data_IF_947873718742
#
_entry.id   IF_947873718742
#
_cell.length_a   1.000
_cell.length_b   1.000
_cell.length_c   1.000
_cell.angle_alpha   90.00
_cell.angle_beta   90.00
_cell.angle_gamma   90.00
#
_symmetry.space_group_name_H-M   'P 1'
#
loop_
_entity.id
_entity.type
_entity.pdbx_description
1 polymer ?
#
# COMPACT_ATOMS: atom_id res chain seq x y z
N UNK A 1 10.89 52.70 18.77
CA UNK A 1 11.39 52.58 17.47
C UNK A 1 9.85 52.63 16.75
N UNK A 2 9.39 52.97 15.86
CA UNK A 2 8.05 53.13 14.75
C UNK A 2 8.55 52.76 13.93
N UNK A 3 7.93 51.02 13.99
CA UNK A 3 8.46 50.09 12.81
C UNK A 3 7.16 49.70 11.98
N UNK A 4 7.43 49.92 11.00
CA UNK A 4 6.33 50.33 9.89
C UNK A 4 5.84 48.57 9.38
N UNK A 5 4.56 48.48 8.93
CA UNK A 5 3.99 47.24 8.59
C UNK A 5 5.40 46.51 7.19
N UNK A 6 5.62 45.51 7.26
CA UNK A 6 6.72 44.61 6.34
C UNK A 6 6.36 43.48 5.89
N UNK A 7 7.25 42.97 5.29
CA UNK A 7 7.34 41.15 4.65
C UNK A 7 6.79 40.01 5.91
N UNK A 8 6.95 40.77 7.36
CA UNK A 8 6.75 39.56 8.67
C UNK A 8 6.10 39.93 9.43
N UNK A 9 5.33 41.22 9.08
CA UNK A 9 4.66 42.10 10.52
C UNK A 9 3.27 42.71 9.86
N UNK A 10 2.30 42.71 10.48
CA UNK A 10 0.67 43.01 10.41
C UNK A 10 0.39 43.76 11.42
N UNK A 11 -0.48 45.07 11.36
CA UNK A 11 -0.88 45.00 12.62
C UNK A 11 -2.48 45.25 12.25
N UNK A 12 -2.97 45.40 13.31
CA UNK A 12 -4.80 45.28 13.45
C UNK A 12 -5.27 46.26 14.80
N UNK A 13 -6.11 47.01 14.37
CA UNK A 13 -6.90 47.81 15.28
C UNK A 13 -7.56 47.08 16.52
N UNK A 14 -8.34 46.52 15.67
CA UNK A 14 -9.33 45.30 16.11
C UNK A 14 -9.35 44.09 16.13
N UNK A 15 -9.47 42.88 17.03
CA UNK A 15 -9.52 41.79 16.95
C UNK A 15 -10.91 41.00 16.54
N UNK A 16 -11.77 40.46 15.88
CA UNK A 16 -12.78 40.27 15.45
C UNK A 16 -13.00 38.69 14.82
N UNK A 17 -14.15 37.81 15.62
CA UNK A 17 -14.04 36.57 14.93
C UNK A 17 -14.62 36.58 13.75
N UNK A 18 -15.27 37.60 13.01
CA UNK A 18 -15.86 37.40 12.09
C UNK A 18 -14.93 37.62 10.71
N UNK A 19 -13.32 38.26 11.23
CA UNK A 19 -12.68 38.39 10.05
C UNK A 19 -11.68 37.20 9.72
N UNK A 20 -12.15 36.35 10.80
CA UNK A 20 -11.38 35.40 10.78
C UNK A 20 -10.36 34.79 8.88
N UNK A 21 -10.92 34.88 8.27
CA UNK A 21 -10.92 34.63 6.86
C UNK A 21 -9.93 35.70 6.04
N UNK A 22 -9.92 36.54 7.25
CA UNK A 22 -9.11 37.54 6.26
C UNK A 22 -7.74 37.42 7.15
N UNK A 23 -7.84 37.30 8.02
CA UNK A 23 -6.49 36.55 9.11
C UNK A 23 -6.08 35.74 8.66
N UNK A 24 -6.84 34.62 8.02
CA UNK A 24 -6.23 33.02 7.81
C UNK A 24 -5.41 33.28 6.59
N UNK A 25 -5.88 34.11 5.37
CA UNK A 25 -5.50 35.07 4.16
C UNK A 25 -3.53 34.78 4.25
N UNK A 26 -3.55 35.82 5.65
CA UNK A 26 -2.33 36.20 6.00
C UNK A 26 -1.57 35.94 6.25
N UNK A 27 -2.04 34.56 7.25
CA UNK A 27 -1.44 33.26 8.00
C UNK A 27 -0.78 32.76 6.76
N UNK A 28 -1.53 32.16 5.54
CA UNK A 28 -0.99 31.55 5.01
C UNK A 28 0.08 32.27 3.94
N UNK A 29 -0.20 33.27 3.74
CA UNK A 29 0.68 34.34 2.95
C UNK A 29 2.31 34.51 3.74
N UNK A 30 2.04 34.48 5.27
CA UNK A 30 3.14 34.34 6.11
C UNK A 30 4.10 32.95 6.02
N UNK A 31 3.26 32.18 6.26
CA UNK A 31 3.95 31.05 6.29
C UNK A 31 4.39 30.38 4.84
N UNK A 32 4.06 30.76 3.80
CA UNK A 32 4.73 30.74 2.21
C UNK A 32 5.68 31.34 2.17
N UNK A 33 5.60 32.96 2.85
CA UNK A 33 6.76 33.77 2.72
C UNK A 33 8.39 33.34 4.01
N UNK A 34 8.31 33.81 5.00
CA UNK A 34 9.26 33.57 5.66
C UNK A 34 8.81 33.59 7.43
N UNK A 35 7.23 33.32 7.51
CA UNK A 35 6.42 33.46 9.06
C UNK A 35 6.26 35.01 9.48
N UNK A 36 5.83 35.39 10.27
CA UNK A 36 4.88 36.79 10.78
C UNK A 36 4.06 36.87 11.53
N UNK A 37 4.17 37.96 11.98
CA UNK A 37 3.20 38.10 13.44
C UNK A 37 1.51 38.93 13.05
N UNK A 38 0.68 38.77 13.66
CA UNK A 38 -0.35 39.84 12.86
C UNK A 38 -0.36 40.46 14.67
N UNK A 39 -0.18 41.69 14.86
CA UNK A 39 -0.57 41.83 15.98
C UNK A 39 -1.59 43.04 16.20
N UNK A 40 -2.66 42.93 17.19
CA UNK A 40 -3.83 43.66 17.56
C UNK A 40 -3.69 44.35 18.70
N UNK A 41 -4.63 45.61 18.46
CA UNK A 41 -4.49 47.01 19.38
C UNK A 41 -3.34 47.78 18.93
N UNK A 42 -2.91 47.70 17.55
CA UNK A 42 -2.26 48.59 16.66
C UNK A 42 -2.96 49.49 15.96
N UNK A 43 -3.64 50.88 16.19
CA UNK A 43 -3.70 51.92 15.12
C UNK A 43 -2.99 51.37 13.55
N UNK A 44 -3.36 51.84 12.50
CA UNK A 44 -3.43 51.95 11.23
C UNK A 44 -2.77 53.40 11.22
N UNK A 45 -2.88 54.45 11.14
CA UNK A 45 -2.74 55.58 10.84
C UNK A 45 -2.95 56.69 11.63
N UNK A 46 -1.77 57.10 13.06
CA UNK A 46 -0.54 56.84 13.40
C UNK A 46 -0.87 55.44 14.04
N UNK A 47 0.74 54.62 13.57
CA UNK A 47 0.98 53.48 13.97
C UNK A 47 1.11 53.18 15.78
N UNK A 48 0.23 53.47 16.54
CA UNK A 48 0.24 53.38 17.85
C UNK A 48 -0.63 52.79 18.82
N UNK A 49 0.52 51.88 19.64
CA UNK A 49 -0.07 50.66 20.40
C UNK A 49 -1.42 51.26 21.50
N UNK A 50 -2.96 51.33 21.01
CA UNK A 50 -3.91 51.34 21.86
C UNK A 50 -4.05 50.63 22.88
N UNK A 51 -4.22 49.07 22.31
CA UNK A 51 -3.92 47.69 23.10
C UNK A 51 -5.23 47.50 22.84
N UNK A 52 -5.46 46.64 23.24
CA UNK A 52 -7.11 45.72 23.37
C UNK A 52 -8.04 45.94 24.43
N UNK A 53 -9.40 46.78 23.86
CA UNK A 53 -10.10 46.95 24.92
C UNK A 53 -10.81 45.36 25.58
N UNK A 54 -11.85 45.42 27.00
CA UNK A 54 -11.18 44.90 27.53
C UNK A 54 -12.10 43.42 26.84
N UNK A 55 -13.44 43.62 26.07
CA UNK A 55 -14.14 42.56 25.52
C UNK A 55 -13.55 41.90 24.41
N UNK A 56 -12.20 42.89 23.48
CA UNK A 56 -11.68 42.20 22.43
C UNK A 56 -10.21 41.35 23.48
N UNK A 57 -10.13 41.89 24.54
CA UNK A 57 -8.91 40.99 25.14
C UNK A 57 -9.54 39.94 25.60
N UNK A 58 -10.85 39.71 25.90
CA UNK A 58 -11.20 38.45 26.35
C UNK A 58 -11.38 37.78 25.55
N UNK A 59 -12.22 37.74 24.25
CA UNK A 59 -12.34 37.43 22.92
C UNK A 59 -11.28 36.89 22.11
N UNK A 60 -9.75 37.15 22.33
CA UNK A 60 -8.51 36.89 22.31
C UNK A 60 -8.16 36.33 23.10
N UNK A 61 -8.28 36.09 24.20
CA UNK A 61 -7.67 34.91 25.34
C UNK A 61 -8.60 33.98 25.37
N UNK A 62 -9.96 34.31 25.19
CA UNK A 62 -10.76 32.97 24.97
C UNK A 62 -10.85 32.47 23.54
N UNK A 63 -9.99 32.69 22.57
CA UNK A 63 -9.59 32.32 21.35
C UNK A 63 -9.98 30.94 21.32
N UNK A 64 -10.83 29.81 20.39
CA UNK A 64 -11.16 28.69 20.80
C UNK A 64 -9.87 28.13 19.28
N UNK A 65 -8.49 27.91 19.68
CA UNK A 65 -7.49 27.61 19.33
C UNK A 65 -7.95 26.34 18.15
N UNK A 66 -8.69 25.34 18.66
CA UNK A 66 -9.38 24.19 17.57
C UNK A 66 -9.87 24.65 16.80
N UNK A 67 -11.02 25.34 17.02
CA UNK A 67 -11.77 25.88 15.96
C UNK A 67 -11.16 26.92 14.59
N UNK A 68 -10.20 27.81 15.32
CA UNK A 68 -9.14 28.35 14.15
C UNK A 68 -8.24 27.29 13.68
N UNK A 69 -7.57 26.34 13.99
CA UNK A 69 -6.95 24.93 13.03
C UNK A 69 -7.71 24.85 12.52
N UNK A 70 -8.97 24.01 13.11
CA UNK A 70 -10.10 23.51 11.96
C UNK A 70 -10.60 24.10 10.92
N UNK A 71 -10.71 25.95 11.08
CA UNK A 71 -11.23 26.37 10.29
C UNK A 71 -9.92 26.87 8.93
N UNK A 72 -8.90 27.00 9.39
CA UNK A 72 -7.42 26.79 8.44
C UNK A 72 -7.25 25.72 7.66
N UNK A 73 -7.46 24.61 8.03
CA UNK A 73 -7.47 22.89 7.95
C UNK A 73 -7.99 22.87 6.40
N UNK A 74 -9.56 23.30 6.96
CA UNK A 74 -10.55 23.40 5.95
C UNK A 74 -10.58 24.50 4.83
N UNK A 75 -9.69 25.17 4.62
CA UNK A 75 -9.55 26.09 3.82
C UNK A 75 -8.00 25.82 3.09
N UNK A 76 -6.98 25.61 3.97
CA UNK A 76 -5.45 25.09 3.40
C UNK A 76 -5.11 23.87 3.77
N UNK A 77 -3.92 23.48 2.59
CA UNK A 77 -3.01 22.31 3.06
C UNK A 77 -1.88 22.76 2.10
N UNK A 78 -0.72 22.65 3.04
CA UNK A 78 -0.54 21.90 4.56
C UNK A 78 -1.19 22.77 5.47
N UNK A 79 -1.22 22.14 6.38
CA UNK A 79 -1.49 22.85 7.75
C UNK A 79 -0.48 23.89 8.14
N UNK A 80 -1.20 24.59 8.66
CA UNK A 80 -0.33 25.92 9.21
C UNK A 80 -0.13 25.97 10.43
N UNK A 81 1.03 26.36 10.57
CA UNK A 81 1.12 26.39 11.87
C UNK A 81 1.49 27.62 12.96
N UNK A 82 0.65 28.13 13.75
CA UNK A 82 0.99 29.30 14.65
C UNK A 82 0.63 29.29 16.14
N UNK A 83 0.80 30.40 16.63
CA UNK A 83 1.04 30.60 18.04
C UNK A 83 0.30 31.85 18.09
N UNK A 84 -0.63 31.79 19.31
CA UNK A 84 -1.19 32.86 20.10
C UNK A 84 -0.61 33.17 21.41
N UNK A 85 -0.02 34.87 21.50
CA UNK A 85 0.22 35.03 22.48
C UNK A 85 -0.29 36.61 23.17
N UNK A 86 -0.36 36.86 24.14
CA UNK A 86 -0.64 38.66 24.92
C UNK A 86 0.88 38.66 25.25
N UNK A 87 1.00 40.16 24.55
CA UNK A 87 2.37 41.21 25.04
C UNK A 87 1.51 42.76 26.24
N UNK A 88 2.32 42.09 27.02
CA UNK A 88 1.81 43.23 28.46
C UNK A 88 3.41 44.57 27.49
N UNK A 89 2.94 45.74 27.62
CA UNK A 89 3.54 46.91 26.87
C UNK A 89 3.16 47.85 28.12
N UNK A 90 4.31 48.53 28.64
CA UNK A 90 4.25 49.20 29.29
C UNK A 90 3.33 50.05 29.73
N UNK A 91 2.71 51.08 31.02
CA UNK A 91 1.25 51.78 31.05
C UNK A 91 0.23 51.17 30.94
N UNK A 92 0.39 49.54 31.20
CA UNK A 92 -0.76 48.64 31.37
C UNK A 92 -1.67 48.41 29.71
N UNK A 93 -0.83 48.83 28.86
CA UNK A 93 -1.51 48.34 27.28
C UNK A 93 -1.53 46.79 26.97
N UNK A 94 -2.39 46.10 27.02
CA UNK A 94 -2.04 44.53 26.13
C UNK A 94 -2.34 44.30 24.64
N UNK A 95 -1.78 43.84 23.82
CA UNK A 95 -1.60 43.81 22.60
C UNK A 95 -1.74 42.37 22.37
N UNK A 96 -2.73 41.49 21.48
CA UNK A 96 -2.50 40.47 20.99
C UNK A 96 -1.69 40.08 20.05
N UNK A 97 -0.88 38.90 20.29
CA UNK A 97 -0.02 38.84 18.85
C UNK A 97 -0.86 37.02 18.66
N UNK A 98 -0.71 36.84 17.42
CA UNK A 98 -0.51 35.65 16.27
C UNK A 98 0.73 35.39 15.27
N UNK A 99 1.36 34.58 15.96
CA UNK A 99 3.11 34.40 15.22
C UNK A 99 2.33 33.30 13.97
N UNK A 100 2.71 33.29 12.87
CA UNK A 100 2.55 32.34 12.22
C UNK A 100 4.19 31.90 11.62
N UNK A 101 4.48 30.75 11.75
CA UNK A 101 5.65 30.50 11.51
C UNK A 101 5.67 29.71 9.78
N UNK A 102 7.12 29.94 9.83
CA UNK A 102 6.92 29.40 7.93
C UNK A 102 7.26 28.21 7.84
N UNK A 103 6.37 28.04 6.68
CA UNK A 103 6.06 26.62 6.56
C UNK A 103 6.70 25.68 6.09
N UNK A 104 7.24 24.63 6.63
CA UNK A 104 8.43 23.70 6.22
C UNK A 104 8.06 23.23 5.00
N UNK A 105 6.65 22.20 5.05
CA UNK A 105 6.48 22.52 3.86
C UNK A 105 5.50 22.92 2.63
N UNK A 106 6.23 23.55 1.88
CA UNK A 106 5.89 24.74 0.71
C UNK A 106 5.32 24.09 -0.50
N UNK A 107 4.39 24.61 -0.77
CA UNK A 107 3.85 25.88 -0.80
C UNK A 107 2.55 25.17 -0.20
N UNK A 108 1.90 26.10 0.63
CA UNK A 108 0.48 26.60 1.58
C UNK A 108 -0.62 26.90 0.53
N UNK A 109 -1.68 25.82 0.41
CA UNK A 109 -2.45 25.97 -1.14
C UNK A 109 -3.63 26.16 -0.46
N UNK A 110 -4.93 27.05 -1.10
CA UNK A 110 -6.28 27.43 -0.99
C UNK A 110 -7.05 26.15 -1.35
N UNK A 111 -7.49 24.87 -0.45
CA UNK A 111 -8.38 23.68 -0.88
C UNK A 111 -9.63 24.00 -1.31
N UNK A 112 -10.04 25.35 -0.85
CA UNK A 112 -11.71 25.34 -0.82
C UNK A 112 -11.71 27.13 -1.60
N UNK A 113 -12.72 27.82 -2.24
CA UNK A 113 -12.51 29.05 -2.64
C UNK A 113 -13.12 29.71 -0.75
N UNK A 114 -12.76 30.88 -1.17
CA UNK A 114 -13.16 31.68 0.21
C UNK A 114 -13.61 33.24 -0.47
N UNK A 115 -14.54 33.74 0.29
CA UNK A 115 -15.54 34.67 -0.41
C UNK A 115 -15.91 35.81 1.36
N UNK A 116 -15.26 36.34 1.92
CA UNK A 116 -15.63 37.12 2.63
C UNK A 116 -14.83 38.32 3.07
N UNK A 117 -15.16 39.60 3.04
CA UNK A 117 -14.34 41.28 3.95
C UNK A 117 -13.35 41.28 3.30
N UNK A 118 -13.45 41.36 1.71
CA UNK A 118 -12.69 41.93 0.39
C UNK A 118 -10.99 40.70 0.90
N UNK A 119 -11.40 39.41 1.71
CA UNK A 119 -10.22 37.97 1.39
C UNK A 119 -11.28 37.31 0.33
N UNK A 120 -11.08 37.78 -1.10
CA UNK A 120 -11.16 36.41 -2.19
C UNK A 120 -10.33 35.65 -2.14
N UNK A 121 -10.35 34.07 -2.09
CA UNK A 121 -9.58 33.32 -2.44
C UNK A 121 -10.35 32.19 -3.36
N UNK A 122 -9.72 31.67 -4.43
CA UNK A 122 -10.09 30.96 -5.26
C UNK A 122 -9.34 29.35 -4.70
N UNK A 123 -10.10 28.04 -4.89
CA UNK A 123 -9.10 26.91 -4.82
C UNK A 123 -7.67 27.30 -6.16
N UNK A 124 -6.84 26.37 -5.44
CA UNK A 124 -5.49 26.24 -6.13
C UNK A 124 -5.07 27.58 -5.85
N UNK A 125 -5.47 29.14 -5.05
CA UNK A 125 -4.49 29.97 -5.12
C UNK A 125 -3.73 29.76 -3.81
N UNK A 126 -2.14 30.02 -4.13
CA UNK A 126 -1.04 30.20 -3.28
C UNK A 126 -1.30 31.56 -2.50
N UNK A 127 -1.36 31.72 -1.44
CA UNK A 127 -1.22 33.10 -0.99
C UNK A 127 0.32 33.26 -0.63
N UNK A 128 1.02 34.33 -1.40
CA UNK A 128 2.52 35.14 -1.00
C UNK A 128 2.08 36.62 -0.15
N UNK A 129 3.31 36.79 0.72
CA UNK A 129 3.53 37.84 1.57
C UNK A 129 4.47 38.62 0.63
N UNK A 130 4.42 40.02 -0.22
CA UNK A 130 4.91 40.58 -0.59
C UNK A 130 5.18 42.24 0.15
N UNK A 131 6.04 42.26 0.75
CA UNK A 131 6.15 43.30 2.16
C UNK A 131 5.00 43.89 2.49
N UNK A 132 3.94 44.74 2.42
CA UNK A 132 2.82 44.63 3.29
C UNK A 132 1.49 44.54 2.67
N UNK A 133 1.89 43.52 1.43
CA UNK A 133 0.01 42.89 0.79
C UNK A 133 0.01 41.40 1.03
N UNK A 134 -0.38 40.87 1.67
CA UNK A 134 -1.00 39.60 0.56
C UNK A 134 -1.72 39.26 -0.34
N UNK A 135 -1.23 38.62 -1.29
CA UNK A 135 -1.78 38.62 -2.75
C UNK A 135 -1.61 37.02 -3.22
N UNK A 136 -2.17 36.76 -4.40
CA UNK A 136 -1.45 35.65 -5.01
C UNK A 136 -0.17 35.78 -5.49
N UNK A 137 0.44 34.70 -5.51
CA UNK A 137 2.02 33.90 -5.88
C UNK A 137 2.30 34.82 -6.91
N UNK A 138 3.19 35.54 -7.28
CA UNK A 138 3.65 35.60 -8.84
C UNK A 138 4.78 34.57 -9.18
N UNK A 139 5.06 34.43 -10.30
CA UNK A 139 5.61 33.43 -10.81
C UNK A 139 6.99 33.79 -10.41
N UNK A 140 7.87 34.38 -9.74
CA UNK A 140 9.00 34.27 -9.78
C UNK A 140 9.26 33.63 -7.99
N UNK A 141 8.43 34.07 -7.31
CA UNK A 141 8.42 33.10 -6.33
C UNK A 141 7.80 31.95 -5.90
N UNK A 142 6.96 31.58 -6.80
CA UNK A 142 6.44 29.89 -7.22
C UNK A 142 7.63 29.47 -7.92
N UNK A 143 8.32 29.72 -8.73
CA UNK A 143 9.38 29.12 -9.81
C UNK A 143 10.35 28.81 -8.26
N UNK A 144 10.69 29.66 -7.77
CA UNK A 144 11.43 29.61 -6.79
C UNK A 144 11.25 28.50 -5.37
N UNK A 145 10.24 28.92 -4.89
CA UNK A 145 9.14 27.68 -3.72
C UNK A 145 9.44 25.98 -4.47
N UNK A 146 9.07 25.69 -6.10
CA UNK A 146 9.16 24.32 -6.67
C UNK A 146 10.85 23.97 -6.31
N UNK A 147 11.56 24.96 -7.01
CA UNK A 147 12.93 24.51 -7.19
C UNK A 147 13.32 23.91 -5.60
N UNK A 148 13.11 24.90 -4.17
CA UNK A 148 13.43 24.69 -3.05
C UNK A 148 12.80 23.57 -2.32
N UNK A 149 11.73 23.08 -2.89
CA UNK A 149 10.81 22.26 -2.91
C UNK A 149 11.47 20.41 -3.68
N UNK A 150 12.22 20.74 -5.04
CA UNK A 150 13.14 20.21 -5.57
C UNK A 150 14.59 19.51 -4.53
N UNK A 151 15.32 20.78 -4.41
CA UNK A 151 16.61 20.67 -3.77
C UNK A 151 16.13 19.57 -2.29
N UNK A 152 14.95 19.87 -1.64
CA UNK A 152 15.24 19.75 -0.67
C UNK A 152 14.98 18.26 -0.53
N UNK A 153 14.13 17.29 -1.48
CA UNK A 153 14.00 16.32 -2.06
C UNK A 153 15.24 15.62 -2.18
N UNK A 154 16.01 16.17 -3.58
CA UNK A 154 17.42 15.77 -3.39
C UNK A 154 18.05 15.77 -2.38
N UNK A 155 18.24 16.69 -1.63
CA UNK A 155 19.21 16.98 -0.65
C UNK A 155 19.21 15.52 0.05
N UNK A 156 17.95 15.68 0.67
CA UNK A 156 17.14 13.94 1.30
C UNK A 156 17.64 12.16 0.71
N UNK A 157 17.58 12.87 -0.30
CA UNK A 157 17.95 11.48 -1.02
C UNK A 157 19.59 11.49 -1.38
N UNK A 158 20.19 12.43 -1.34
CA UNK A 158 22.00 12.51 -1.01
C UNK A 158 22.26 12.02 0.14
N UNK A 159 21.75 12.49 1.47
CA UNK A 159 21.62 12.02 2.52
C UNK A 159 21.86 10.77 3.01
N UNK A 160 20.57 10.53 2.34
CA UNK A 160 20.62 8.76 2.27
C UNK A 160 21.68 7.97 1.44
N UNK A 161 22.34 8.57 0.23
CA UNK A 161 22.78 7.86 -0.58
C UNK A 161 23.91 8.10 -0.09
N UNK A 162 25.05 9.35 0.74
CA UNK A 162 25.84 9.44 1.26
C UNK A 162 26.30 8.04 2.36
N UNK A 163 25.31 8.14 3.20
CA UNK A 163 24.63 6.74 4.51
C UNK A 163 25.13 5.55 3.56
N UNK A 164 24.26 5.19 2.32
CA UNK A 164 24.79 3.90 1.83
C UNK A 164 26.14 3.82 1.42
N UNK A 165 26.85 5.08 1.09
CA UNK A 165 27.90 4.89 -0.21
C UNK A 165 29.14 4.67 1.66
N UNK A 166 29.02 5.46 2.61
CA UNK A 166 29.40 5.26 3.70
C UNK A 166 29.90 4.03 4.68
N UNK A 167 28.39 3.12 3.97
CA UNK A 167 28.44 1.98 4.85
C UNK A 167 28.66 0.49 3.90
N UNK A 168 29.05 1.22 2.64
CA UNK A 168 29.25 0.15 1.58
C UNK A 168 27.91 -0.79 1.34
N UNK A 169 27.55 -0.17 -0.68
CA UNK A 169 26.31 -1.10 -0.78
C UNK A 169 26.31 -2.88 -0.35
N UNK A 170 27.40 -3.32 -0.06
CA UNK A 170 27.79 -4.68 -0.12
C UNK A 170 26.97 -4.61 2.06
N UNK A 171 26.93 -3.79 2.67
CA UNK A 171 26.58 -4.03 4.18
C UNK A 171 25.64 -2.82 4.12
N UNK A 172 24.94 -2.53 3.26
CA UNK A 172 24.15 -1.74 3.61
C UNK A 172 22.60 -2.72 3.06
N UNK A 173 21.44 -2.58 3.59
CA UNK A 173 20.08 -2.90 3.55
C UNK A 173 19.02 -1.57 3.70
N UNK A 174 18.00 -1.63 2.73
CA UNK A 174 17.42 -0.83 2.59
C UNK A 174 15.73 -1.32 3.22
N UNK A 175 15.19 -0.58 4.16
CA UNK A 175 14.06 -1.06 5.11
C UNK A 175 12.48 -0.44 4.13
N UNK A 176 11.99 -1.09 3.45
CA UNK A 176 10.85 -0.63 2.57
C UNK A 176 9.23 -0.42 3.65
N UNK A 177 9.02 0.70 4.46
CA UNK A 177 7.75 0.41 5.17
C UNK A 177 6.60 0.01 4.38
N UNK A 178 6.33 0.43 3.23
CA UNK A 178 5.28 0.26 2.24
C UNK A 178 4.59 -1.33 1.89
N UNK A 179 6.10 -1.94 1.72
CA UNK A 179 6.13 -3.25 0.97
C UNK A 179 6.22 -4.10 2.48
N UNK A 180 6.35 -3.65 3.60
CA UNK A 180 6.88 -4.21 5.03
C UNK A 180 8.28 -5.22 4.62
N UNK A 181 9.25 -4.89 3.86
CA UNK A 181 10.11 -5.44 3.58
C UNK A 181 11.61 -4.81 3.64
N UNK A 182 12.70 -5.59 4.59
CA UNK A 182 13.77 -4.66 3.90
C UNK A 182 14.41 -5.63 3.12
N UNK A 183 15.35 -4.91 2.23
CA UNK A 183 16.07 -5.24 0.68
C UNK A 183 17.38 -4.91 1.06
N UNK A 184 18.40 -6.45 1.62
CA UNK A 184 19.78 -6.28 1.52
C UNK A 184 20.56 -6.33 0.63
N UNK A 185 21.86 -5.60 0.50
CA UNK A 185 23.10 -5.45 -0.30
C UNK A 185 22.45 -6.28 -1.98
N UNK A 186 22.58 -7.24 -1.99
CA UNK A 186 22.32 -8.45 -3.04
C UNK A 186 20.12 -8.18 -3.77
N UNK A 187 19.70 -7.38 -3.33
CA UNK A 187 18.70 -7.85 -3.75
C UNK A 187 17.71 -8.67 -2.72
N UNK A 188 18.13 -8.97 -1.45
CA UNK A 188 17.16 -10.06 -1.04
C UNK A 188 16.09 -9.39 -0.64
N UNK A 189 15.10 -10.07 -0.58
CA UNK A 189 13.95 -8.88 0.54
C UNK A 189 13.13 -9.82 1.41
N UNK A 190 13.88 -9.33 2.88
CA UNK A 190 12.86 -10.06 4.15
C UNK A 190 11.53 -9.34 4.66
N UNK A 191 10.93 -10.44 3.90
CA UNK A 191 9.62 -9.54 4.74
C UNK A 191 9.66 -9.63 6.37
N UNK A 192 9.33 -8.80 7.06
CA UNK A 192 9.57 -8.25 8.34
C UNK A 192 7.80 -8.37 9.13
N UNK A 193 7.39 -9.05 9.98
CA UNK A 193 6.31 -8.95 10.89
C UNK A 193 5.67 -8.06 10.82
N UNK A 194 4.47 -7.04 10.71
CA UNK A 194 3.65 -6.66 11.05
C UNK A 194 3.94 -6.05 12.75
N UNK A 195 4.04 -7.31 13.41
CA UNK A 195 3.95 -6.65 15.14
C UNK A 195 5.49 -6.56 15.18
N UNK A 196 6.24 -6.71 14.74
CA UNK A 196 7.60 -6.28 14.82
C UNK A 196 8.12 -4.60 14.05
N UNK A 197 7.63 -4.17 12.68
CA UNK A 197 7.21 -2.86 12.18
C UNK A 197 6.52 -2.14 13.20
N UNK A 198 5.73 -2.59 13.97
CA UNK A 198 5.11 -1.61 15.11
C UNK A 198 6.07 -1.24 16.17
N UNK A 199 7.17 -2.10 16.63
CA UNK A 199 7.93 -2.07 17.35
C UNK A 199 9.06 -1.30 16.96
N UNK A 200 9.64 -1.11 15.61
CA UNK A 200 10.41 -1.12 15.18
C UNK A 200 10.43 0.87 14.74
N UNK A 201 8.74 1.05 14.51
CA UNK A 201 8.30 2.43 14.08
C UNK A 201 9.35 3.48 15.37
N UNK A 202 10.25 4.28 14.63
CA UNK A 202 11.30 4.80 15.19
C UNK A 202 10.02 6.40 15.46
N UNK A 203 10.15 7.11 16.29
CA UNK A 203 9.91 8.39 16.54
C UNK A 203 10.54 8.94 15.64
N UNK A 204 9.57 9.91 14.80
CA UNK A 204 9.85 10.55 13.70
C UNK A 204 10.48 12.21 14.07
N UNK A 205 11.63 12.35 13.21
CA UNK A 205 12.02 13.56 14.14
C UNK A 205 11.37 14.79 14.01
N UNK A 206 11.78 15.45 15.40
CA UNK A 206 10.90 16.38 15.89
C UNK A 206 11.65 16.85 16.92
N UNK A 207 12.60 16.30 17.87
CA UNK A 207 12.98 16.92 19.00
C UNK A 207 14.63 16.22 19.22
N UNK A 208 15.35 16.33 18.43
CA UNK A 208 17.02 15.99 18.62
C UNK A 208 17.57 17.69 19.58
N UNK A 209 17.46 17.49 20.45
CA UNK A 209 18.42 18.79 21.31
C UNK A 209 19.41 17.57 21.03
N UNK A 210 20.77 17.68 20.45
CA UNK A 210 21.75 17.16 20.44
C UNK A 210 22.77 17.74 21.22
N UNK A 211 22.55 17.45 22.67
CA UNK A 211 23.97 17.64 23.36
C UNK A 211 25.27 16.79 23.04
N UNK A 212 26.38 17.76 22.41
CA UNK A 212 27.37 16.94 21.80
C UNK A 212 27.79 15.91 22.55
N UNK A 213 28.13 14.73 22.41
CA UNK A 213 28.86 13.44 22.70
C UNK A 213 27.88 12.49 23.36
N UNK A 214 26.86 12.31 22.78
CA UNK A 214 26.25 11.21 22.94
C UNK A 214 25.90 9.89 21.69
N UNK A 215 26.02 9.01 21.88
CA UNK A 215 26.15 7.75 21.04
C UNK A 215 24.46 7.78 20.47
N UNK A 216 24.93 7.82 18.86
CA UNK A 216 24.00 7.11 18.59
C UNK A 216 23.27 5.86 18.56
N UNK A 217 21.54 6.03 19.41
CA UNK A 217 20.83 4.91 19.97
C UNK A 217 21.61 3.56 18.93
N UNK A 218 22.07 2.35 20.08
CA UNK A 218 22.86 1.14 19.31
C UNK A 218 21.51 0.23 19.73
N UNK A 219 20.57 -0.40 19.55
CA UNK A 219 19.42 -0.92 19.64
C UNK A 219 19.99 -2.09 19.71
N UNK A 220 20.10 -2.96 20.58
CA UNK A 220 20.58 -4.50 20.74
C UNK A 220 19.11 -5.50 21.19
N UNK A 221 18.32 -5.53 20.20
CA UNK A 221 17.47 -6.42 20.09
C UNK A 221 17.92 -8.05 20.12
N UNK A 222 17.63 -8.83 21.19
CA UNK A 222 17.88 -10.31 20.41
C UNK A 222 16.84 -10.81 19.59
N UNK A 223 17.00 -10.61 18.44
CA UNK A 223 16.80 -11.59 17.64
C UNK A 223 16.90 -13.11 17.96
N UNK A 224 15.34 -13.25 18.37
CA UNK A 224 15.46 -14.80 18.52
C UNK A 224 15.21 -15.53 17.00
N UNK A 225 16.37 -15.91 16.89
CA UNK A 225 16.40 -16.67 15.33
C UNK A 225 15.09 -17.41 15.57
N UNK A 226 14.13 -16.86 14.32
CA UNK A 226 13.47 -17.66 14.05
C UNK A 226 13.99 -19.19 13.68
N UNK A 227 13.57 -19.97 14.66
CA UNK A 227 14.28 -21.42 14.79
C UNK A 227 13.66 -21.75 12.89
N UNK A 228 14.88 -21.68 12.01
CA UNK A 228 15.20 -21.96 11.29
C UNK A 228 13.46 -21.01 9.82
N UNK A 229 14.40 -20.03 9.43
CA UNK A 229 14.01 -19.87 8.54
C UNK A 229 14.79 -20.00 7.45
N UNK A 230 14.97 -21.52 6.77
CA UNK A 230 15.54 -21.84 5.68
C UNK A 230 15.70 -21.11 4.35
N UNK A 231 17.16 -20.50 4.22
CA UNK A 231 17.61 -20.38 3.00
C UNK A 231 16.28 -20.76 1.89
N UNK A 232 15.31 -19.95 1.17
CA UNK A 232 14.27 -20.44 0.53
C UNK A 232 14.00 -19.80 -0.23
N UNK A 233 14.69 -19.81 -1.77
CA UNK A 233 13.91 -19.75 -2.95
C UNK A 233 12.70 -18.29 -3.45
N UNK A 234 13.09 -17.99 -4.35
CA UNK A 234 12.03 -16.71 -4.72
C UNK A 234 10.99 -17.07 -4.64
N UNK A 235 10.08 -16.47 -3.96
CA UNK A 235 8.52 -16.45 -3.37
C UNK A 235 8.18 -15.58 -4.76
N UNK A 236 7.10 -15.74 -5.38
CA UNK A 236 5.85 -15.38 -6.31
C UNK A 236 5.13 -14.32 -5.24
N UNK A 237 5.08 -13.16 -5.88
CA UNK A 237 3.78 -12.49 -4.25
C UNK A 237 3.19 -11.18 -6.16
N UNK A 238 1.47 -11.55 -6.15
CA UNK A 238 1.10 -10.94 -6.95
C UNK A 238 0.30 -9.96 -6.02
N UNK A 239 0.37 -8.87 -6.54
CA UNK A 239 -0.74 -7.80 -6.44
C UNK A 239 -2.10 -7.57 -6.31
N UNK A 240 -2.78 -8.21 -7.58
CA UNK A 240 -3.80 -8.84 -7.67
C UNK A 240 -3.83 -10.20 -8.29
N UNK A 241 -4.73 -11.19 -7.50
CA UNK A 241 -4.90 -12.52 -8.18
C UNK A 241 -5.95 -12.95 -9.09
N UNK A 242 -5.65 -13.20 -9.94
CA UNK A 242 -7.00 -14.08 -10.65
C UNK A 242 -7.16 -15.76 -10.03
N UNK A 243 -8.23 -15.93 -11.20
CA UNK A 243 -8.40 -17.45 -11.14
C UNK A 243 -7.03 -18.18 -11.92
N UNK A 244 -6.95 -17.96 -12.96
CA UNK A 244 -6.17 -17.79 -13.89
C UNK A 244 -4.49 -18.40 -13.56
N UNK A 245 -4.05 -17.23 -12.82
CA UNK A 245 -3.15 -17.47 -12.21
C UNK A 245 -3.01 -18.22 -11.31
N UNK A 246 -3.86 -19.00 -10.30
CA UNK A 246 -4.01 -20.04 -9.37
C UNK A 246 -4.05 -20.93 -10.23
N UNK A 247 -4.48 -21.46 -11.41
CA UNK A 247 -4.20 -22.47 -11.85
C UNK A 247 -2.81 -22.59 -12.89
N UNK A 248 -2.21 -21.50 -13.25
CA UNK A 248 -0.80 -21.19 -14.06
C UNK A 248 0.39 -21.39 -12.98
N UNK A 249 0.48 -20.86 -11.58
CA UNK A 249 1.23 -21.17 -10.46
C UNK A 249 0.95 -22.01 -10.01
N UNK A 250 0.36 -23.28 -9.95
CA UNK A 250 0.39 -24.45 -9.84
C UNK A 250 0.70 -25.78 -10.54
N UNK A 251 0.41 -24.99 -11.89
CA UNK A 251 1.53 -26.14 -13.20
C UNK A 251 2.69 -25.41 -12.97
N UNK A 252 3.16 -24.73 -12.61
CA UNK A 252 4.91 -24.31 -12.56
C UNK A 252 5.18 -24.61 -11.33
N UNK A 253 4.33 -25.07 -10.51
CA UNK A 253 4.95 -25.46 -9.12
C UNK A 253 5.98 -24.51 -8.55
N UNK A 254 4.99 -22.98 -8.70
CA UNK A 254 6.01 -21.99 -8.15
C UNK A 254 5.53 -21.51 -6.83
N UNK A 255 6.66 -20.85 -6.05
CA UNK A 255 6.95 -21.12 -4.54
C UNK A 255 5.77 -19.66 -4.30
N UNK A 256 4.87 -19.69 -3.83
CA UNK A 256 4.03 -18.37 -3.17
C UNK A 256 4.05 -18.26 -2.68
N UNK A 257 4.49 -16.64 -2.27
CA UNK A 257 4.45 -16.20 -1.27
C UNK A 257 3.33 -15.95 -0.03
N UNK A 258 2.10 -15.93 -0.35
CA UNK A 258 0.79 -15.83 0.28
C UNK A 258 -0.10 -17.12 -0.15
N UNK A 259 0.06 -18.14 -0.02
CA UNK A 259 -0.84 -19.27 -0.85
C UNK A 259 -2.33 -19.10 -0.19
N UNK A 260 -2.26 -18.55 1.08
CA UNK A 260 -4.00 -18.42 1.36
C UNK A 260 -4.94 -17.36 0.83
N UNK A 261 -4.03 -16.53 -0.16
CA UNK A 261 -4.54 -15.55 -0.97
C UNK A 261 -5.05 -16.52 -2.26
N UNK A 262 -4.46 -17.35 -2.73
CA UNK A 262 -4.83 -18.29 -3.75
C UNK A 262 -6.31 -19.64 -3.27
N UNK A 263 -5.68 -19.65 -1.95
CA UNK A 263 -7.28 -20.17 -1.45
C UNK A 263 -8.64 -19.23 -1.81
N UNK A 264 -8.29 -18.27 -1.16
CA UNK A 264 -9.13 -17.35 -1.03
C UNK A 264 -9.63 -16.59 -2.21
N UNK A 265 -8.91 -16.80 -3.51
CA UNK A 265 -9.36 -16.57 -5.12
C UNK A 265 -10.08 -17.98 -5.26
N UNK A 266 -9.52 -18.74 -5.05
CA UNK A 266 -10.72 -20.16 -5.23
C UNK A 266 -12.10 -19.88 -4.92
N UNK A 267 -11.92 -19.20 -4.10
CA UNK A 267 -13.23 -19.13 -3.16
C UNK A 267 -13.79 -18.58 -3.50
N UNK A 268 -13.79 -17.06 -3.92
CA UNK A 268 -14.31 -16.19 -4.20
C UNK A 268 -14.63 -15.79 -5.98
N UNK A 269 -13.97 -16.71 -6.38
CA UNK A 269 -13.95 -17.14 -8.03
C UNK A 269 -15.24 -17.74 -8.64
N UNK A 270 -15.08 -17.76 -9.90
CA UNK A 270 -16.67 -18.10 -10.66
C UNK A 270 -16.58 -19.99 -10.78
N UNK A 271 -15.59 -20.38 -10.48
CA UNK A 271 -15.57 -22.26 -10.59
C UNK A 271 -14.77 -22.63 -9.41
N UNK A 272 -15.57 -23.97 -8.31
CA UNK A 272 -15.12 -24.57 -7.41
C UNK A 272 -14.15 -25.51 -8.20
N UNK A 273 -13.74 -25.45 -9.55
CA UNK A 273 -13.08 -26.59 -9.83
C UNK A 273 -11.46 -25.88 -9.92
N UNK A 274 -10.58 -25.67 -8.92
CA UNK A 274 -9.54 -24.81 -9.29
C UNK A 274 -8.50 -25.98 -7.48
N UNK A 275 -7.08 -26.06 -8.24
CA UNK A 275 -6.54 -26.65 -7.20
C UNK A 275 -6.21 -25.96 -5.92
N UNK A 276 -6.51 -26.25 -4.66
CA UNK A 276 -6.27 -26.17 -3.50
C UNK A 276 -5.53 -27.11 -2.43
N UNK A 277 -5.07 -27.83 -2.31
CA UNK A 277 -4.48 -28.81 -1.49
C UNK A 277 -2.88 -28.52 -1.78
N UNK A 278 -2.08 -27.87 -2.76
CA UNK A 278 -1.07 -27.40 -3.07
C UNK A 278 -0.91 -26.08 -2.21
N UNK A 279 -1.85 -25.28 -2.11
CA UNK A 279 -1.70 -23.92 -1.63
C UNK A 279 -2.14 -24.21 0.00
N UNK A 280 -2.85 -25.39 0.54
CA UNK A 280 -2.99 -25.73 1.59
C UNK A 280 -1.42 -26.14 2.16
N UNK A 281 -0.75 -26.96 1.54
CA UNK A 281 0.42 -27.38 1.68
C UNK A 281 1.71 -26.71 2.34
N UNK A 282 1.47 -25.43 1.42
CA UNK A 282 2.41 -24.54 0.99
C UNK A 282 2.21 -23.36 2.28
N UNK A 283 0.61 -22.98 2.74
CA UNK A 283 0.06 -22.54 3.81
C UNK A 283 0.10 -23.37 5.31
N UNK A 284 0.56 -24.76 5.67
CA UNK A 284 1.20 -25.66 6.55
C UNK A 284 -0.63 -25.38 7.08
N UNK A 285 -1.38 -25.58 6.55
CA UNK A 285 -2.97 -25.20 7.02
C UNK A 285 -3.02 -26.96 6.95
N UNK A 286 -3.87 -27.69 7.74
CA UNK A 286 -4.43 -29.21 8.44
C UNK A 286 -5.75 -28.86 7.27
N UNK A 287 -6.38 -30.29 7.03
CA UNK A 287 -7.33 -30.32 6.00
C UNK A 287 -8.58 -29.59 6.76
N UNK A 288 -8.63 -29.82 8.41
CA UNK A 288 -9.77 -29.30 8.81
C UNK A 288 -9.53 -27.58 9.20
N UNK A 289 -8.52 -27.09 8.90
CA UNK A 289 -8.11 -25.40 8.83
C UNK A 289 -8.28 -25.15 7.44
N UNK A 290 -8.01 -25.64 6.79
CA UNK A 290 -8.87 -25.43 5.22
C UNK A 290 -10.30 -25.48 4.83
N UNK A 291 -10.77 -26.32 5.77
CA UNK A 291 -12.34 -26.04 6.02
C UNK A 291 -13.30 -25.12 6.94
N UNK A 292 -12.10 -24.89 7.52
CA UNK A 292 -12.42 -23.67 8.19
C UNK A 292 -12.24 -22.24 7.79
N UNK A 293 -11.46 -22.49 7.35
CA UNK A 293 -10.39 -21.04 6.36
C UNK A 293 -11.61 -20.70 5.38
N UNK A 294 -12.35 -21.88 4.78
CA UNK A 294 -13.13 -21.70 3.64
C UNK A 294 -14.81 -21.21 3.60
N UNK A 295 -15.30 -22.08 4.69
CA UNK A 295 -16.41 -21.94 5.72
C UNK A 295 -16.80 -20.00 5.90
N UNK A 296 -15.93 -19.77 7.04
CA UNK A 296 -15.21 -18.30 7.42
C UNK A 296 -15.72 -17.16 6.06
N UNK A 297 -14.81 -17.20 4.44
CA UNK A 297 -15.19 -16.58 3.81
C UNK A 297 -15.97 -15.96 3.21
N UNK A 298 -16.66 -14.55 3.71
CA UNK A 298 -18.39 -13.98 2.98
C UNK A 298 -18.39 -13.85 2.08
N UNK A 299 -18.65 -15.05 1.14
CA UNK A 299 -19.13 -14.67 -0.61
C UNK A 299 -20.43 -15.10 -0.91
N UNK A 300 -20.64 -14.89 -2.00
CA UNK A 300 -22.39 -15.58 -2.58
C UNK A 300 -21.89 -16.05 -3.94
N UNK A 301 -20.90 -16.24 -3.90
CA UNK A 301 -19.91 -17.73 -5.12
C UNK A 301 -20.70 -18.76 -5.59
N UNK A 302 -21.05 -19.53 -6.07
CA UNK A 302 -21.19 -20.90 -6.40
C UNK A 302 -19.75 -21.49 -5.86
N UNK A 303 -18.84 -20.97 -6.47
CA UNK A 303 -17.42 -21.58 -6.15
C UNK A 303 -17.26 -22.31 -4.44
N UNK A 304 -17.35 -21.50 -3.60
CA UNK A 304 -17.49 -21.60 -2.36
C UNK A 304 -18.21 -23.56 -2.02
N UNK A 305 -19.39 -23.15 -2.09
CA UNK A 305 -20.16 -24.25 -2.15
C UNK A 305 -20.08 -25.66 -2.87
N UNK A 306 -19.15 -25.41 -4.03
CA UNK A 306 -19.09 -26.49 -4.41
C UNK A 306 -17.38 -27.29 -4.49
N UNK A 307 -16.77 -25.77 -3.55
CA UNK A 307 -15.54 -26.53 -3.04
C UNK A 307 -15.26 -26.94 -1.72
N UNK A 308 -16.71 -26.62 -0.72
CA UNK A 308 -16.69 -27.23 0.34
C UNK A 308 -17.50 -28.72 0.09
N UNK A 309 -18.04 -29.08 -0.75
CA UNK A 309 -18.36 -30.33 -1.31
C UNK A 309 -17.03 -31.04 -1.65
N UNK A 310 -16.57 -31.06 -2.62
CA UNK A 310 -15.52 -31.11 -2.60
C UNK A 310 -14.36 -32.19 -1.62
N UNK A 311 -14.39 -30.91 -1.10
CA UNK A 311 -13.56 -30.95 0.32
C UNK A 311 -13.90 -31.94 1.41
N UNK A 312 -15.53 -32.30 1.46
CA UNK A 312 -15.97 -32.79 2.25
C UNK A 312 -15.94 -33.91 1.98
N UNK A 313 -16.41 -34.20 0.89
CA UNK A 313 -16.98 -35.55 0.37
C UNK A 313 -15.41 -36.44 -0.26
N UNK A 314 -14.30 -35.97 -0.52
CA UNK A 314 -13.09 -36.43 -0.82
C UNK A 314 -13.29 -36.52 -1.78
N UNK A 315 -13.90 -35.90 -3.25
CA UNK A 315 -13.98 -35.80 -4.36
C UNK A 315 -12.55 -35.29 -5.33
N UNK A 316 -11.78 -35.92 -5.45
CA UNK A 316 -10.29 -35.30 -6.03
C UNK A 316 -10.74 -35.65 -7.86
N UNK A 317 -12.10 -35.89 -7.91
CA UNK A 317 -11.95 -35.40 -9.80
C UNK A 317 -11.80 -36.73 -10.22
N UNK A 318 -11.14 -38.24 -9.34
CA UNK A 318 -10.97 -39.35 -10.10
C UNK A 318 -12.03 -39.62 -11.08
N UNK A 319 -12.01 -40.35 -12.26
CA UNK A 319 -12.34 -41.22 -13.29
C UNK A 319 -11.84 -42.77 -13.25
N UNK A 320 -12.75 -43.32 -13.66
CA UNK A 320 -13.13 -44.76 -13.87
C UNK A 320 -12.21 -44.87 -15.17
N UNK A 321 -11.25 -45.59 -15.52
CA UNK A 321 -10.50 -45.69 -16.63
C UNK A 321 -11.08 -46.34 -17.84
N UNK A 322 -11.08 -45.36 -18.90
CA UNK A 322 -11.95 -45.48 -20.12
C UNK A 322 -11.92 -46.84 -20.20
N UNK A 323 -13.24 -47.78 -20.73
CA UNK A 323 -13.93 -48.37 -21.30
C UNK A 323 -13.02 -49.28 -22.24
N UNK A 324 -12.27 -50.66 -22.42
CA UNK A 324 -11.74 -51.39 -23.34
C UNK A 324 -12.85 -51.66 -24.67
N UNK A 325 -14.15 -51.74 -24.00
CA UNK A 325 -15.16 -52.56 -25.20
C UNK A 325 -15.98 -51.10 -25.91
N UNK A 326 -15.59 -50.16 -25.76
CA UNK A 326 -16.50 -49.01 -25.96
C UNK A 326 -15.16 -49.24 -27.48
N UNK A 327 -16.17 -48.30 -28.79
CA UNK A 327 -15.92 -48.47 -30.11
C UNK A 327 -16.03 -46.73 -30.41
N UNK A 328 -16.34 -46.01 -29.12
CA UNK A 328 -16.70 -44.71 -29.69
C UNK A 328 -15.53 -43.66 -29.59
N UNK A 329 -15.17 -42.93 -30.93
CA UNK A 329 -13.90 -42.72 -30.95
C UNK A 329 -13.34 -41.80 -29.63
N UNK A 330 -14.13 -40.53 -29.32
CA UNK A 330 -13.65 -40.12 -28.08
C UNK A 330 -12.83 -41.25 -26.81
N UNK A 331 -13.65 -42.52 -26.95
CA UNK A 331 -13.30 -43.29 -25.95
C UNK A 331 -11.65 -44.00 -26.67
N UNK A 332 -12.17 -44.23 -27.78
CA UNK A 332 -10.84 -44.55 -27.84
C UNK A 332 -9.35 -43.62 -28.02
N UNK A 333 -9.85 -42.53 -28.33
CA UNK A 333 -8.67 -41.71 -28.21
C UNK A 333 -7.93 -41.30 -26.57
N UNK A 334 -9.30 -40.90 -25.77
CA UNK A 334 -9.16 -41.14 -24.32
C UNK A 334 -8.03 -42.52 -24.06
N UNK A 335 -8.31 -43.56 -24.35
CA UNK A 335 -7.36 -44.97 -23.76
C UNK A 335 -6.03 -44.89 -24.29
N UNK A 336 -6.18 -44.19 -25.78
CA UNK A 336 -4.78 -44.28 -26.14
C UNK A 336 -3.95 -43.30 -24.81
N UNK A 337 -4.37 -42.54 -24.81
CA UNK A 337 -3.48 -41.69 -24.04
C UNK A 337 -3.24 -42.08 -22.19
N UNK A 338 -4.40 -42.64 -21.80
CA UNK A 338 -4.70 -43.43 -20.51
C UNK A 338 -3.10 -44.23 -20.72
N UNK A 339 -3.32 -45.31 -21.58
CA UNK A 339 -2.00 -46.14 -22.06
C UNK A 339 -1.06 -45.78 -21.85
N UNK A 340 -0.72 -44.55 -22.88
CA UNK A 340 0.78 -43.96 -22.99
C UNK A 340 1.35 -43.66 -21.41
N UNK A 341 0.04 -43.31 -21.01
CA UNK A 341 0.69 -42.40 -19.11
C UNK A 341 1.01 -43.48 -18.46
N UNK A 342 0.24 -44.64 -18.40
CA UNK A 342 0.61 -45.66 -17.44
C UNK A 342 1.53 -46.32 -18.01
N UNK A 343 1.90 -46.39 -19.36
CA UNK A 343 2.93 -47.38 -19.73
C UNK A 343 4.61 -46.75 -19.46
N UNK A 344 4.57 -45.59 -18.87
CA UNK A 344 5.53 -44.22 -18.77
C UNK A 344 6.31 -44.09 -19.96
N UNK A 345 5.64 -43.92 -21.06
CA UNK A 345 5.42 -43.42 -22.59
C UNK A 345 5.28 -41.83 -22.57
N UNK A 346 5.00 -41.38 -21.51
CA UNK A 346 5.02 -39.67 -21.80
C UNK A 346 5.53 -38.45 -22.78
N UNK A 347 6.99 -38.98 -22.80
CA UNK A 347 7.34 -38.21 -23.93
C UNK A 347 6.91 -38.22 -24.80
N UNK A 348 5.93 -39.51 -25.59
CA UNK A 348 5.37 -39.98 -26.85
C UNK A 348 4.03 -38.83 -27.21
N UNK A 349 3.96 -38.45 -25.35
CA UNK A 349 1.92 -37.75 -25.54
C UNK A 349 1.93 -36.39 -26.42
N UNK A 350 1.30 -36.55 -27.65
CA UNK A 350 1.29 -35.45 -28.76
C UNK A 350 0.21 -35.00 -28.77
N UNK A 351 -0.71 -34.21 -28.52
CA UNK A 351 -1.98 -33.06 -29.17
C UNK A 351 -1.74 -31.84 -29.88
N UNK A 352 -2.50 -32.26 -30.98
CA UNK A 352 -2.20 -30.73 -32.14
C UNK A 352 -3.69 -30.24 -32.41
N UNK A 353 -4.35 -30.99 -31.50
CA UNK A 353 -6.11 -29.96 -31.54
C UNK A 353 -6.43 -30.26 -30.49
N UNK A 354 -7.60 -28.92 -30.05
CA UNK A 354 -7.92 -28.64 -28.81
C UNK A 354 -8.75 -29.94 -28.37
N UNK A 355 -9.71 -30.74 -29.15
CA UNK A 355 -10.19 -31.85 -28.75
C UNK A 355 -9.05 -33.38 -28.45
N UNK A 356 -7.81 -33.34 -28.95
CA UNK A 356 -7.02 -34.38 -28.46
C UNK A 356 -6.22 -33.86 -27.04
N UNK A 357 -6.10 -32.19 -26.71
CA UNK A 357 -6.21 -31.66 -25.43
C UNK A 357 -6.83 -31.95 -24.53
N UNK A 358 -7.95 -31.88 -24.77
CA UNK A 358 -9.45 -32.63 -24.00
C UNK A 358 -8.96 -33.85 -23.50
N UNK A 359 -8.93 -34.53 -24.53
CA UNK A 359 -8.88 -36.28 -24.35
C UNK A 359 -7.61 -36.78 -23.24
N UNK A 360 -6.91 -36.22 -23.89
CA UNK A 360 -5.59 -36.14 -23.11
C UNK A 360 -5.59 -35.79 -21.17
N UNK A 361 -6.30 -34.48 -21.11
CA UNK A 361 -6.71 -33.96 -20.09
C UNK A 361 -7.86 -34.78 -18.89
N UNK A 362 -8.89 -35.52 -19.84
CA UNK A 362 -9.98 -36.35 -19.34
C UNK A 362 -9.30 -37.63 -19.02
N UNK A 363 -7.83 -38.37 -19.79
CA UNK A 363 -6.98 -39.56 -19.61
C UNK A 363 -6.17 -39.18 -18.11
N UNK A 364 -5.57 -38.10 -18.04
CA UNK A 364 -5.03 -37.90 -16.44
C UNK A 364 -6.37 -38.14 -15.38
N UNK A 365 -7.32 -37.44 -15.19
CA UNK A 365 -8.30 -38.45 -14.37
C UNK A 365 -8.30 -39.32 -14.31
N UNK A 366 -7.97 -40.81 -14.76
CA UNK A 366 -8.41 -41.69 -15.02
C UNK A 366 -7.28 -42.64 -13.66
N UNK A 367 -5.86 -41.59 -13.76
CA UNK A 367 -4.52 -42.17 -13.24
C UNK A 367 -4.91 -42.69 -11.83
N UNK A 368 -4.16 -43.60 -11.45
CA UNK A 368 -4.10 -43.48 -9.63
C UNK A 368 -3.00 -42.68 -8.89
N UNK A 369 -2.84 -42.58 -7.60
CA UNK A 369 -1.95 -41.44 -6.74
C UNK A 369 -0.89 -42.02 -7.46
N UNK A 370 -0.38 -43.21 -7.13
CA UNK A 370 1.25 -43.46 -7.39
C UNK A 370 1.72 -43.27 -8.91
N UNK A 371 0.22 -43.35 -9.99
CA UNK A 371 0.84 -43.25 -11.42
C UNK A 371 1.07 -42.07 -11.28
N UNK A 372 0.11 -40.72 -11.21
CA UNK A 372 0.40 -39.52 -10.74
C UNK A 372 1.74 -39.31 -10.21
N UNK A 373 2.42 -39.50 -9.04
CA UNK A 373 3.19 -39.00 -8.26
C UNK A 373 4.59 -39.68 -9.21
N UNK A 374 4.71 -40.99 -9.86
CA UNK A 374 5.48 -41.09 -10.97
C UNK A 374 5.83 -40.23 -11.66
N UNK A 375 4.88 -39.39 -12.66
CA UNK A 375 5.08 -38.69 -13.69
C UNK A 375 4.94 -37.39 -13.63
N UNK A 376 4.63 -37.10 -12.56
CA UNK A 376 4.04 -35.70 -12.02
C UNK A 376 4.58 -34.23 -13.13
N UNK A 377 5.85 -34.48 -12.94
CA UNK A 377 7.29 -33.12 -13.23
C UNK A 377 6.69 -32.48 -14.68
N UNK A 378 7.05 -34.08 -15.48
CA UNK A 378 6.53 -34.24 -17.36
C UNK A 378 4.94 -33.96 -17.22
N UNK A 379 3.91 -34.16 -16.78
CA UNK A 379 2.65 -34.34 -16.39
C UNK A 379 2.40 -32.96 -16.40
N UNK A 380 2.95 -32.10 -15.69
CA UNK A 380 2.53 -30.96 -15.55
C UNK A 380 3.02 -29.77 -16.40
N UNK A 381 3.96 -30.21 -17.12
CA UNK A 381 4.53 -29.64 -18.25
C UNK A 381 3.72 -29.51 -19.87
N UNK A 382 3.01 -30.91 -19.72
CA UNK A 382 1.69 -31.09 -20.90
C UNK A 382 1.14 -30.24 -20.59
N UNK A 383 0.64 -30.33 -19.05
CA UNK A 383 -0.92 -29.78 -18.82
C UNK A 383 -0.34 -28.21 -19.02
N UNK A 384 0.47 -27.43 -18.47
CA UNK A 384 1.03 -26.08 -18.51
C UNK A 384 1.32 -26.15 -20.14
N UNK A 385 1.24 -26.84 -21.23
CA UNK A 385 1.58 -26.37 -22.78
C UNK A 385 -0.22 -26.30 -23.17
N UNK A 386 -1.27 -27.26 -22.63
CA UNK A 386 -2.71 -27.15 -22.84
C UNK A 386 -3.40 -25.66 -22.53
N UNK A 387 -2.33 -25.51 -21.81
CA UNK A 387 -2.65 -23.67 -20.73
C UNK A 387 -2.51 -22.76 -21.93
N UNK A 388 -1.37 -22.35 -22.74
CA UNK A 388 -1.03 -22.04 -23.33
C UNK A 388 -1.51 -21.85 -24.22
N UNK A 389 -1.90 -23.03 -25.12
CA UNK A 389 -1.96 -23.15 -26.14
C UNK A 389 -3.56 -22.86 -26.42
N UNK A 390 -4.56 -23.57 -25.66
CA UNK A 390 -6.15 -23.50 -25.84
C UNK A 390 -6.70 -23.09 -24.60
N UNK A 391 -5.91 -22.67 -23.29
CA UNK A 391 -7.38 -22.43 -21.93
C UNK A 391 -7.85 -21.24 -22.26
N UNK A 392 -7.62 -20.37 -22.99
CA UNK A 392 -8.26 -18.80 -23.26
C UNK A 392 -9.10 -18.83 -24.17
N UNK A 393 -8.80 -19.96 -25.33
CA UNK A 393 -9.79 -20.21 -26.25
C UNK A 393 -10.41 -20.93 -26.49
N UNK A 394 -10.95 -22.05 -25.98
CA UNK A 394 -11.99 -23.10 -25.44
C UNK A 394 -11.95 -23.30 -24.28
N UNK A 395 -12.93 -23.31 -24.35
CA UNK A 395 -14.23 -23.70 -22.81
C UNK A 395 -14.20 -24.89 -22.24
N UNK A 396 -14.28 -26.03 -23.36
CA UNK A 396 -14.26 -27.20 -22.85
C UNK A 396 -12.66 -27.74 -22.08
N UNK A 397 -11.29 -27.60 -22.94
CA UNK A 397 -10.36 -27.30 -22.47
C UNK A 397 -10.20 -27.06 -21.20
N UNK A 398 -10.42 -25.47 -20.89
CA UNK A 398 -10.32 -24.95 -19.96
C UNK A 398 -10.77 -25.61 -18.58
N UNK A 399 -11.90 -26.45 -18.58
CA UNK A 399 -12.42 -26.88 -17.77
C UNK A 399 -12.27 -28.48 -17.68
N UNK A 400 -11.40 -29.23 -18.60
CA UNK A 400 -11.07 -30.46 -18.55
C UNK A 400 -9.62 -30.14 -18.19
N UNK A 401 -8.76 -29.01 -18.10
CA UNK A 401 -7.73 -28.72 -17.29
C UNK A 401 -7.84 -28.74 -15.90
N UNK A 402 -8.88 -27.59 -15.61
CA UNK A 402 -9.11 -27.18 -14.20
C UNK A 402 -9.43 -28.71 -13.27
N UNK A 403 -9.94 -29.46 -13.85
CA UNK A 403 -10.51 -30.72 -13.48
C UNK A 403 -9.36 -31.93 -13.15
N UNK A 404 -8.45 -31.81 -14.62
CA UNK A 404 -7.38 -32.66 -14.31
C UNK A 404 -6.26 -31.96 -13.21
N UNK A 405 -6.13 -30.97 -13.04
CA UNK A 405 -5.56 -30.12 -12.15
C UNK A 405 -5.70 -30.23 -10.44
N UNK A 406 -7.39 -30.12 -10.38
CA UNK A 406 -8.00 -30.69 -9.58
C UNK A 406 -7.33 -32.11 -8.82
N UNK A 407 -7.32 -32.75 -9.76
CA UNK A 407 -7.02 -34.24 -9.53
C UNK A 407 -5.87 -34.69 -9.24
N UNK A 408 -4.49 -33.97 -9.91
CA UNK A 408 -3.17 -33.64 -9.42
C UNK A 408 -2.71 -33.29 -8.42
N UNK A 409 -3.72 -32.27 -8.26
CA UNK A 409 -3.86 -31.80 -7.04
C UNK A 409 -3.81 -32.16 -5.46
N UNK A 410 -4.40 -33.40 -5.53
CA UNK A 410 -5.92 -34.02 -4.15
C UNK A 410 -4.54 -35.31 -4.41
N UNK A 411 -3.97 -36.01 -5.98
CA UNK A 411 -3.04 -36.91 -5.49
C UNK A 411 -1.70 -36.61 -4.97
N UNK A 412 -1.24 -35.29 -5.51
CA UNK A 412 0.33 -34.97 -4.70
C UNK A 412 -0.19 -34.23 -3.41
N UNK A 413 -1.04 -33.91 -3.10
CA UNK A 413 -1.14 -32.80 -1.53
C UNK A 413 -2.16 -33.16 -0.86
N UNK A 414 -3.02 -34.15 -1.39
CA UNK A 414 -4.59 -34.29 -0.97
C UNK A 414 -4.51 -35.11 0.62
N UNK A 415 -3.51 -35.40 0.79
CA UNK A 415 -3.21 -36.58 2.58
C UNK A 415 -4.17 -35.73 3.16
N UNK A 416 -5.21 -36.73 3.61
CA UNK A 416 -5.44 -36.09 5.11
C UNK A 416 -4.75 -35.62 6.07
#
# INVERSE_FOLDING_TARGET
MLTRESSTKEFKENFTWGSIGLYARTMAAFANARGGYIFFGVTDNPRIAVGLRDRAKSDFDNLDQAKLTEGLNRIFSPEVHWKLGLIELPLGCTVGAIYTFEADDKPIIARTGYQQQNAKLSEGDIPYRYNSRSERIKFPELKRLLEDAKLREQRAMMRHMEALIRAGAANAAILDFSANALQGPSGQRVMIDENLIDRISFIKEGQFDEVAGAPALKLVGELQPATSITLGTERIVRSALSSDDVLNDFLERGNVGNPEQYIRQTVTGTTGFLPVQYYRALAQMSHEDLLSFVSEIATRSPAKKKLIERLTTGDDMKAPPPSISSQHSSTVERRAYYEQLVSGQIEKVQFSTPANAQYFLDAVKSLDDTEIAEIVDELLKLMKRTFIESYSSNAKVADALRRAACRVDSAMYGSM
#
